data_IF_040474669421
#
_entry.id   IF_040474669421
#
_cell.length_a   1.000
_cell.length_b   1.000
_cell.length_c   1.000
_cell.angle_alpha   90.00
_cell.angle_beta   90.00
_cell.angle_gamma   90.00
#
_symmetry.space_group_name_H-M   'P 1'
#
loop_
_entity.id
_entity.type
_entity.pdbx_description
1 polymer ?
#
# COMPACT_ATOMS: atom_id res chain seq x y z
N UNK A 1 -4.29 -31.38 -1.86
CA UNK A 1 -3.09 -31.32 -2.41
C UNK A 1 -2.36 -30.51 -1.52
N UNK A 2 -1.33 -30.99 -0.51
CA UNK A 2 -0.33 -30.14 0.61
C UNK A 2 0.49 -29.46 -0.31
N UNK A 3 0.72 -27.98 -0.28
CA UNK A 3 1.24 -27.68 -0.39
C UNK A 3 2.81 -28.17 0.13
N UNK A 4 3.65 -28.59 -0.59
CA UNK A 4 5.53 -28.80 -0.48
C UNK A 4 5.84 -27.57 -0.27
N UNK A 5 6.23 -27.04 1.60
CA UNK A 5 6.94 -25.60 1.44
C UNK A 5 8.33 -26.14 2.06
N UNK A 6 9.42 -25.40 0.88
CA UNK A 6 10.29 -25.47 0.94
C UNK A 6 11.04 -24.44 1.88
N UNK A 7 12.19 -24.59 3.17
CA UNK A 7 12.53 -23.45 3.88
C UNK A 7 13.67 -23.20 3.16
N UNK A 8 13.86 -21.61 2.71
CA UNK A 8 15.35 -20.61 2.16
C UNK A 8 16.10 -21.44 3.38
N UNK A 9 17.39 -20.50 2.91
CA UNK A 9 18.81 -20.14 3.43
C UNK A 9 18.39 -19.80 4.23
N UNK A 10 19.21 -19.87 5.68
CA UNK A 10 18.94 -19.05 7.05
C UNK A 10 17.31 -19.17 7.52
N UNK A 11 16.50 -19.84 7.22
CA UNK A 11 15.21 -19.74 7.89
C UNK A 11 15.48 -21.38 8.64
N UNK A 12 15.13 -21.28 10.29
CA UNK A 12 14.86 -22.31 11.07
C UNK A 12 13.54 -22.70 11.55
N UNK A 13 12.97 -24.20 11.41
CA UNK A 13 11.52 -24.28 11.97
C UNK A 13 11.69 -25.12 13.31
N UNK A 14 11.11 -24.06 14.11
CA UNK A 14 10.99 -24.80 15.52
C UNK A 14 9.02 -25.03 15.73
N UNK A 15 9.33 -26.10 16.38
CA UNK A 15 8.06 -26.89 16.34
C UNK A 15 7.90 -27.01 18.42
N UNK A 16 6.85 -26.44 18.53
CA UNK A 16 6.76 -26.56 20.27
C UNK A 16 6.30 -28.01 20.58
N UNK A 17 6.89 -28.65 21.46
CA UNK A 17 5.65 -29.41 22.09
C UNK A 17 4.38 -29.30 22.96
N UNK A 18 3.29 -29.35 21.98
CA UNK A 18 2.12 -28.81 22.43
C UNK A 18 1.48 -29.15 23.91
N UNK A 19 2.17 -30.12 24.68
CA UNK A 19 1.90 -30.66 26.15
C UNK A 19 3.23 -29.47 26.93
N UNK A 20 3.97 -28.61 26.46
CA UNK A 20 4.55 -27.35 27.07
C UNK A 20 4.05 -25.83 26.52
N UNK A 21 4.34 -26.07 25.77
CA UNK A 21 4.11 -24.69 25.06
C UNK A 21 3.18 -24.50 23.98
N UNK A 22 2.31 -23.34 23.98
CA UNK A 22 0.99 -22.93 22.77
C UNK A 22 1.91 -22.42 21.74
N UNK A 23 1.73 -22.83 20.85
CA UNK A 23 2.07 -22.26 19.22
C UNK A 23 2.54 -21.21 19.10
N UNK A 24 1.05 -20.03 19.49
CA UNK A 24 0.72 -18.79 19.32
C UNK A 24 1.31 -18.07 20.20
N UNK A 25 1.37 -18.71 21.39
CA UNK A 25 2.25 -17.24 22.72
C UNK A 25 3.96 -17.82 21.70
N UNK A 26 4.16 -19.25 21.75
CA UNK A 26 5.39 -18.74 21.13
C UNK A 26 5.95 -17.90 19.84
N UNK A 27 4.83 -17.39 18.77
CA UNK A 27 5.01 -16.21 18.23
C UNK A 27 5.43 -15.21 18.66
N UNK A 28 3.99 -14.88 20.03
CA UNK A 28 4.27 -13.23 20.82
C UNK A 28 5.49 -13.12 21.61
N UNK A 29 6.13 -14.58 22.41
CA UNK A 29 7.35 -14.93 22.95
C UNK A 29 8.60 -14.56 21.59
N UNK A 30 8.71 -14.68 20.61
CA UNK A 30 9.69 -14.32 20.14
C UNK A 30 9.35 -12.86 19.80
N UNK A 31 8.45 -12.38 19.51
CA UNK A 31 8.22 -10.90 19.23
C UNK A 31 8.59 -10.31 20.68
N UNK A 32 8.90 -11.01 21.70
CA UNK A 32 9.18 -9.76 23.14
C UNK A 32 10.45 -8.83 22.88
N UNK A 33 10.52 -8.18 23.69
CA UNK A 33 11.41 -7.42 23.99
C UNK A 33 12.36 -7.89 24.36
N UNK A 34 11.79 -9.04 25.79
CA UNK A 34 12.78 -9.77 26.68
C UNK A 34 13.54 -11.04 26.01
N UNK A 35 12.66 -11.44 24.98
CA UNK A 35 13.20 -12.47 24.10
C UNK A 35 14.53 -12.10 23.25
N UNK A 36 14.18 -11.01 22.47
CA UNK A 36 14.81 -10.13 21.39
C UNK A 36 16.06 -10.10 21.92
N UNK A 37 16.52 -9.61 23.29
CA UNK A 37 17.48 -9.46 23.73
C UNK A 37 18.38 -10.33 24.29
N UNK A 38 17.64 -11.55 24.66
CA UNK A 38 18.40 -12.27 24.62
C UNK A 38 19.31 -13.29 23.38
N UNK A 39 18.27 -12.97 22.09
CA UNK A 39 18.73 -13.75 21.10
C UNK A 39 20.21 -12.75 20.87
N UNK A 40 19.70 -11.51 20.93
CA UNK A 40 20.69 -10.65 20.23
C UNK A 40 22.28 -10.43 21.15
N UNK A 41 21.96 -10.88 22.44
CA UNK A 41 23.49 -11.34 23.38
C UNK A 41 24.07 -12.56 23.37
N UNK A 42 23.43 -13.47 22.31
CA UNK A 42 23.89 -14.65 21.48
C UNK A 42 24.18 -14.27 20.09
N UNK A 43 24.04 -13.18 19.63
CA UNK A 43 24.14 -13.43 17.95
C UNK A 43 25.81 -13.77 17.76
N UNK A 44 26.10 -14.28 16.66
CA UNK A 44 27.48 -14.54 16.08
C UNK A 44 27.96 -13.51 15.56
N UNK A 45 28.62 -11.86 15.61
CA UNK A 45 29.21 -10.85 14.99
C UNK A 45 30.46 -11.62 14.08
N UNK A 46 30.90 -11.11 13.51
CA UNK A 46 32.35 -11.03 12.39
C UNK A 46 31.85 -12.36 11.04
N UNK A 47 31.10 -12.80 10.91
CA UNK A 47 30.87 -12.99 9.56
C UNK A 47 30.14 -12.39 8.34
N UNK A 48 30.05 -11.80 7.33
CA UNK A 48 29.53 -11.20 6.69
C UNK A 48 28.05 -10.67 6.81
N UNK A 49 27.66 -11.83 7.54
CA UNK A 49 26.23 -11.39 8.08
C UNK A 49 26.38 -12.11 9.30
N UNK A 50 25.36 -11.17 10.41
CA UNK A 50 25.12 -12.15 11.58
C UNK A 50 24.24 -13.25 11.35
N UNK A 51 24.56 -14.00 12.20
CA UNK A 51 23.97 -15.13 12.51
C UNK A 51 23.48 -15.44 14.13
N UNK A 52 22.25 -16.47 14.52
CA UNK A 52 21.95 -17.05 15.50
C UNK A 52 22.32 -18.40 15.64
N UNK A 53 23.08 -18.68 16.57
CA UNK A 53 24.16 -20.38 16.70
C UNK A 53 22.90 -21.60 16.89
N UNK A 54 22.57 -22.23 15.85
CA UNK A 54 21.66 -23.24 15.75
C UNK A 54 21.73 -24.29 17.00
N UNK A 55 22.71 -24.74 16.84
CA UNK A 55 23.49 -25.35 18.11
C UNK A 55 22.84 -25.44 19.62
N UNK A 56 23.64 -23.53 19.55
CA UNK A 56 23.28 -23.18 20.79
C UNK A 56 21.84 -22.41 21.45
N UNK A 57 21.40 -22.05 20.20
CA UNK A 57 19.89 -21.55 20.23
C UNK A 57 18.87 -22.53 21.56
N UNK A 58 18.76 -23.77 21.39
CA UNK A 58 18.23 -24.61 22.15
C UNK A 58 18.28 -24.50 23.86
N UNK A 59 19.63 -23.88 24.30
CA UNK A 59 20.31 -23.67 25.60
C UNK A 59 19.98 -22.29 25.96
N UNK A 60 19.44 -21.26 25.11
CA UNK A 60 19.13 -19.91 25.61
C UNK A 60 17.88 -19.67 26.15
N UNK A 61 18.06 -18.82 27.70
CA UNK A 61 16.79 -19.10 28.83
C UNK A 61 15.74 -18.23 28.72
N UNK A 62 15.13 -19.35 28.64
CA UNK A 62 13.18 -18.92 28.47
C UNK A 62 12.46 -19.03 29.65
N UNK A 63 12.17 -17.56 30.14
CA UNK A 63 11.51 -18.01 31.02
C UNK A 63 9.70 -18.42 30.52
N UNK A 64 9.03 -19.81 30.57
CA UNK A 64 7.72 -19.83 30.14
C UNK A 64 6.82 -20.24 31.17
N UNK A 65 5.75 -19.23 30.90
CA UNK A 65 4.76 -19.34 32.02
C UNK A 65 3.60 -20.55 31.42
N UNK A 66 3.09 -21.20 32.99
CA UNK A 66 2.01 -22.20 32.60
C UNK A 66 0.90 -22.20 31.13
N UNK A 67 0.66 -23.33 30.68
CA UNK A 67 0.01 -23.50 29.48
C UNK A 67 -1.16 -22.46 29.29
N UNK A 68 -1.98 -22.29 30.53
CA UNK A 68 -3.08 -21.43 30.99
C UNK A 68 -2.88 -20.42 30.68
N UNK A 69 -1.55 -19.78 31.54
CA UNK A 69 -1.41 -18.36 31.12
C UNK A 69 -1.02 -17.84 29.48
N UNK A 70 -0.34 -18.87 28.98
CA UNK A 70 0.15 -19.13 27.21
C UNK A 70 -0.88 -18.42 26.82
N UNK A 71 -2.01 -19.55 26.95
CA UNK A 71 -3.20 -19.47 25.82
C UNK A 71 -4.09 -18.14 26.13
N UNK A 72 -4.11 -17.61 27.44
CA UNK A 72 -4.76 -16.76 27.63
C UNK A 72 -4.02 -15.16 26.90
N UNK A 73 -2.35 -15.21 27.14
CA UNK A 73 -1.88 -14.22 26.86
C UNK A 73 -2.17 -14.02 25.28
N UNK A 74 -2.02 -15.35 24.34
CA UNK A 74 -2.10 -15.84 23.35
C UNK A 74 -3.34 -15.08 22.63
N UNK A 75 -4.68 -16.10 23.10
CA UNK A 75 -5.99 -15.54 23.32
C UNK A 75 -5.94 -13.93 22.98
N UNK A 76 -5.71 -13.34 23.65
CA UNK A 76 -5.47 -11.82 23.69
C UNK A 76 -4.87 -10.73 22.87
N UNK A 77 -3.83 -11.61 22.57
CA UNK A 77 -2.87 -11.12 21.40
C UNK A 77 -3.29 -11.50 19.60
N UNK A 78 -3.42 -12.62 19.83
CA UNK A 78 -4.08 -13.38 18.58
C UNK A 78 -5.59 -12.51 17.79
N UNK A 79 -6.61 -12.68 19.18
CA UNK A 79 -8.11 -11.29 18.45
C UNK A 79 -7.21 -10.32 17.93
N UNK A 80 -6.20 -9.77 18.46
CA UNK A 80 -5.50 -8.26 17.47
C UNK A 80 -5.39 -8.36 16.11
N UNK A 81 -4.57 -9.31 15.96
CA UNK A 81 -4.29 -10.03 14.73
C UNK A 81 -5.25 -10.61 13.40
N UNK A 82 -6.04 -11.37 14.26
CA UNK A 82 -6.98 -12.09 13.37
C UNK A 82 -7.85 -10.98 12.63
N UNK A 83 -8.33 -9.79 13.97
CA UNK A 83 -9.06 -8.59 13.18
C UNK A 83 -8.25 -7.78 12.45
N UNK A 84 -7.26 -7.99 12.30
CA UNK A 84 -6.14 -7.05 11.58
C UNK A 84 -6.31 -7.50 10.05
N UNK A 85 -6.22 -8.67 10.17
CA UNK A 85 -6.49 -9.49 8.94
C UNK A 85 -7.08 -9.75 8.22
N UNK A 86 -8.43 -9.80 8.93
CA UNK A 86 -10.21 -9.29 8.28
C UNK A 86 -10.15 -8.26 7.90
N UNK A 87 -9.88 -7.30 7.83
CA UNK A 87 -9.97 -5.92 7.78
C UNK A 87 -9.38 -6.08 6.57
N UNK A 88 -8.37 -6.54 6.51
CA UNK A 88 -7.16 -6.62 5.62
C UNK A 88 -7.67 -7.26 4.43
N UNK A 89 -8.06 -8.43 4.68
CA UNK A 89 -9.03 -8.95 3.38
C UNK A 89 -10.78 -8.26 3.43
N UNK A 90 -11.32 -7.69 4.18
CA UNK A 90 -12.23 -6.71 3.69
C UNK A 90 -11.92 -5.72 2.36
N UNK A 91 -10.98 -5.24 3.55
CA UNK A 91 -10.92 -4.01 1.86
C UNK A 91 -9.72 -4.36 0.63
N UNK A 92 -9.52 -5.33 0.67
CA UNK A 92 -9.03 -6.09 -0.81
C UNK A 92 -10.13 -6.39 -1.55
N UNK A 93 -11.09 -7.56 -0.98
CA UNK A 93 -13.21 -7.21 -1.63
C UNK A 93 -13.25 -5.67 -2.14
N UNK A 94 -13.41 -4.95 -0.66
CA UNK A 94 -13.59 -3.60 -1.44
C UNK A 94 -12.93 -3.79 -2.72
N UNK A 95 -12.06 -3.14 -3.02
CA UNK A 95 -11.30 -2.56 -3.67
C UNK A 95 -11.31 -3.25 -5.29
N UNK A 96 -11.62 -4.93 -4.92
CA UNK A 96 -11.88 -5.28 -6.31
C UNK A 96 -13.04 -5.89 -6.52
N UNK A 97 -14.03 -5.01 -5.31
CA UNK A 97 -15.58 -4.71 -5.87
C UNK A 97 -15.66 -3.19 -7.19
N UNK A 98 -14.99 -2.16 -6.64
CA UNK A 98 -14.76 -0.58 -7.11
C UNK A 98 -14.04 -1.28 -8.42
N UNK A 99 -13.13 -1.67 -8.71
CA UNK A 99 -12.45 -2.54 -10.03
C UNK A 99 -13.06 -3.19 -10.79
N UNK A 100 -14.32 -4.16 -10.12
CA UNK A 100 -14.82 -4.70 -11.28
C UNK A 100 -16.16 -3.60 -11.97
N UNK A 101 -16.48 -3.04 -10.74
CA UNK A 101 -17.79 -1.79 -11.23
C UNK A 101 -17.38 -1.29 -12.86
N UNK A 102 -16.21 -0.68 -12.11
CA UNK A 102 -15.34 0.42 -13.22
C UNK A 102 -15.43 -0.46 -14.81
N UNK A 103 -14.75 -2.12 -14.65
CA UNK A 103 -14.76 -2.43 -15.49
C UNK A 103 -16.11 -2.95 -16.33
N UNK A 104 -17.37 -3.33 -15.40
CA UNK A 104 -18.46 -3.36 -16.57
C UNK A 104 -18.93 -2.19 -16.67
N UNK A 105 -18.94 -1.02 -16.34
CA UNK A 105 -19.40 -0.01 -17.27
C UNK A 105 -18.50 0.48 -18.02
N UNK A 106 -17.10 0.75 -17.74
CA UNK A 106 -16.20 1.74 -18.43
C UNK A 106 -15.72 0.91 -19.33
N UNK A 107 -15.54 -0.81 -19.20
CA UNK A 107 -14.58 -1.46 -20.04
C UNK A 107 -15.37 -2.43 -20.97
N UNK A 108 -16.34 -3.35 -20.18
CA UNK A 108 -17.34 -3.80 -20.59
C UNK A 108 -18.77 -3.31 -21.34
N UNK A 109 -18.64 -1.82 -21.56
CA UNK A 109 -19.68 -0.66 -21.52
C UNK A 109 -21.30 -1.60 -21.07
N UNK A 110 -21.55 -2.19 -20.14
CA UNK A 110 -22.56 -2.26 -19.39
C UNK A 110 -22.47 -1.78 -18.41
N UNK A 111 -22.77 0.40 -18.50
CA UNK A 111 -23.16 0.79 -17.74
C UNK A 111 -25.11 0.98 -17.83
N UNK A 112 -25.54 1.33 -16.67
CA UNK A 112 -26.64 2.14 -16.53
C UNK A 112 -27.68 2.39 -18.41
N UNK A 113 -28.35 1.84 -18.46
CA UNK A 113 -29.02 2.30 -19.52
C UNK A 113 -27.96 2.18 -20.74
N UNK A 114 -26.75 1.25 -21.31
CA UNK A 114 -26.17 0.28 -22.42
C UNK A 114 -26.94 0.25 -23.17
N UNK A 115 -28.29 -0.38 -22.83
CA UNK A 115 -28.83 -0.98 -23.81
C UNK A 115 -29.43 -0.63 -24.77
N UNK A 116 -29.49 1.17 -24.30
CA UNK A 116 -30.47 1.91 -25.33
C UNK A 116 -29.47 2.63 -26.21
N UNK A 117 -28.44 2.50 -25.70
CA UNK A 117 -26.96 3.23 -25.92
C UNK A 117 -26.37 2.65 -27.33
N UNK A 118 -26.34 3.26 -28.09
CA UNK A 118 -25.57 2.77 -29.89
C UNK A 118 -23.46 2.68 -29.39
N UNK A 119 -23.38 2.15 -30.29
CA UNK A 119 -21.55 1.93 -30.41
C UNK A 119 -21.38 2.05 -31.41
N UNK A 120 -20.64 3.46 -31.54
CA UNK A 120 -20.19 3.93 -32.99
C UNK A 120 -18.80 3.57 -33.14
N UNK A 121 -18.03 2.90 -33.60
CA UNK A 121 -16.61 2.91 -33.62
C UNK A 121 -15.89 2.25 -32.46
N UNK A 122 -16.59 1.33 -32.06
CA UNK A 122 -16.26 1.13 -30.88
C UNK A 122 -16.42 1.46 -29.72
N UNK A 123 -16.74 2.82 -29.50
CA UNK A 123 -17.15 4.07 -28.51
C UNK A 123 -18.95 3.94 -28.44
N UNK A 124 -19.16 4.46 -27.01
CA UNK A 124 -20.72 4.40 -26.65
C UNK A 124 -20.76 5.87 -27.70
N UNK A 125 -22.03 6.49 -28.06
CA UNK A 125 -22.54 7.48 -28.30
C UNK A 125 -22.71 8.60 -26.86
N UNK A 126 -22.44 9.95 -27.44
CA UNK A 126 -22.02 10.68 -26.14
C UNK A 126 -20.62 10.79 -25.54
N UNK A 127 -20.14 9.19 -25.20
CA UNK A 127 -18.70 10.08 -24.99
C UNK A 127 -17.74 10.21 -25.50
N UNK A 128 -17.33 11.19 -25.49
CA UNK A 128 -16.18 12.29 -25.51
C UNK A 128 -13.87 11.94 -25.23
N UNK A 129 -13.64 12.13 -26.54
CA UNK A 129 -12.01 12.71 -25.70
C UNK A 129 -11.93 13.85 -25.23
N UNK A 130 -11.19 14.20 -23.89
CA UNK A 130 -10.94 15.11 -23.48
C UNK A 130 -9.31 14.92 -22.99
N UNK A 131 -8.51 16.02 -23.46
CA UNK A 131 -7.10 16.09 -22.44
C UNK A 131 -7.45 15.90 -20.97
N UNK A 132 -6.39 15.35 -20.54
CA UNK A 132 -6.21 15.45 -19.15
C UNK A 132 -6.11 16.96 -18.51
N UNK A 133 -5.37 17.87 -18.97
CA UNK A 133 -5.30 18.82 -18.16
C UNK A 133 -6.64 19.58 -18.13
N UNK A 134 -7.78 19.11 -18.88
CA UNK A 134 -9.10 19.65 -18.40
C UNK A 134 -10.00 19.02 -17.44
N UNK A 135 -9.42 17.83 -17.11
CA UNK A 135 -9.89 17.07 -16.09
C UNK A 135 -9.56 17.18 -14.58
N UNK A 136 -8.36 17.89 -14.50
CA UNK A 136 -7.26 17.72 -13.32
C UNK A 136 -7.06 19.16 -12.50
N UNK A 137 -6.90 19.72 -11.58
CA UNK A 137 -6.06 20.87 -11.38
C UNK A 137 -4.79 21.13 -11.56
N UNK A 138 -3.64 20.24 -11.84
CA UNK A 138 -2.27 20.23 -12.13
C UNK A 138 -1.36 18.89 -12.15
N UNK A 139 -1.04 18.83 -12.98
CA UNK A 139 0.31 17.59 -13.07
C UNK A 139 1.34 18.10 -12.03
N UNK A 140 2.23 17.33 -11.71
CA UNK A 140 3.28 18.24 -10.56
C UNK A 140 4.26 16.97 -10.60
N UNK A 141 5.49 17.26 -10.85
CA UNK A 141 7.38 16.11 -10.63
C UNK A 141 7.52 16.46 -9.42
N UNK A 142 7.92 15.33 -8.84
CA UNK A 142 9.09 15.07 -7.60
C UNK A 142 10.10 15.83 -7.74
N UNK A 143 10.71 16.35 -6.78
CA UNK A 143 12.09 16.87 -6.54
C UNK A 143 13.17 16.06 -7.46
N UNK A 144 14.35 16.44 -8.21
CA UNK A 144 15.09 16.01 -9.34
C UNK A 144 16.07 15.30 -8.55
N UNK A 145 16.11 15.63 -7.14
CA UNK A 145 17.31 15.31 -6.33
C UNK A 145 16.78 14.17 -5.32
N UNK A 146 17.62 13.64 -4.42
CA UNK A 146 17.45 12.58 -3.40
C UNK A 146 17.75 13.01 -2.10
N UNK A 147 16.24 13.21 -0.84
CA UNK A 147 17.09 13.81 0.02
C UNK A 147 18.25 12.92 0.87
N UNK A 148 19.22 13.47 2.30
CA UNK A 148 19.49 12.17 3.21
C UNK A 148 18.25 11.56 3.68
N UNK A 149 18.44 10.27 4.29
CA UNK A 149 17.68 9.47 5.00
C UNK A 149 17.78 9.76 6.55
N UNK A 150 16.35 9.78 6.70
CA UNK A 150 16.14 9.60 8.42
C UNK A 150 15.54 8.19 9.18
N UNK A 151 15.60 8.34 10.10
CA UNK A 151 14.96 7.24 10.99
C UNK A 151 13.49 7.72 11.29
N UNK A 152 13.03 8.89 11.35
CA UNK A 152 11.69 9.12 11.81
C UNK A 152 11.53 10.62 10.32
N UNK A 153 10.20 10.48 10.43
CA UNK A 153 10.06 12.27 9.77
C UNK A 153 9.23 12.14 8.62
N UNK A 154 8.72 12.85 7.97
CA UNK A 154 7.43 12.52 6.24
C UNK A 154 8.28 11.27 5.35
N UNK A 155 7.71 10.48 5.03
CA UNK A 155 7.56 9.47 3.92
C UNK A 155 8.51 9.99 2.37
N UNK A 156 9.54 9.24 2.10
CA UNK A 156 10.35 9.89 0.97
C UNK A 156 9.32 8.41 -0.03
N UNK A 157 8.95 8.55 -0.50
CA UNK A 157 7.78 7.63 -1.78
C UNK A 157 8.19 7.41 -3.01
N UNK A 158 8.96 6.17 -2.77
CA UNK A 158 9.40 5.71 -3.80
C UNK A 158 9.02 4.85 -4.77
N UNK A 159 9.24 4.74 -6.02
CA UNK A 159 8.61 3.72 -7.14
C UNK A 159 8.26 2.65 -6.46
N UNK A 160 9.21 2.11 -5.79
CA UNK A 160 9.03 0.54 -4.85
C UNK A 160 7.90 0.23 -4.10
N UNK A 161 7.31 1.57 -3.41
CA UNK A 161 6.17 1.57 -2.80
C UNK A 161 4.46 1.61 -3.93
N UNK A 162 4.64 1.91 -5.17
CA UNK A 162 3.74 1.75 -5.90
C UNK A 162 3.31 0.33 -6.61
N UNK A 163 2.35 -0.38 -5.93
CA UNK A 163 2.41 -1.80 -6.37
C UNK A 163 1.84 -1.67 -8.07
N UNK A 164 1.68 -2.33 -9.07
CA UNK A 164 1.39 -2.71 -9.90
C UNK A 164 -0.95 -2.49 -9.93
N UNK A 165 -1.43 -3.09 -8.76
CA UNK A 165 -2.57 -3.75 -8.80
C UNK A 165 -2.73 -1.54 -8.36
N UNK A 166 -2.44 -0.16 -7.80
CA UNK A 166 -2.90 0.80 -7.48
C UNK A 166 -2.39 1.07 -6.21
N UNK A 167 -2.00 0.63 -5.53
CA UNK A 167 -1.98 0.42 -4.05
C UNK A 167 -0.62 1.32 -3.22
N UNK A 168 -0.60 2.15 -2.23
CA UNK A 168 0.93 2.15 -1.69
C UNK A 168 0.88 1.31 -0.63
N UNK A 169 2.47 0.87 -1.01
CA UNK A 169 3.32 -0.28 -0.05
C UNK A 169 3.62 0.91 1.37
N UNK A 170 3.32 0.95 2.55
CA UNK A 170 3.76 1.79 3.35
C UNK A 170 4.81 1.12 4.44
N UNK A 171 4.34 -0.49 4.54
CA UNK A 171 5.46 -0.81 5.34
C UNK A 171 6.74 -0.75 5.36
N UNK A 172 7.68 -0.67 4.24
CA UNK A 172 9.29 -0.29 3.94
C UNK A 172 9.41 0.92 3.57
N UNK A 173 9.67 2.27 3.98
CA UNK A 173 9.37 3.99 3.33
C UNK A 173 10.70 4.09 4.43
N UNK A 174 11.14 4.87 3.23
CA UNK A 174 12.56 5.97 3.69
C UNK A 174 12.15 7.16 4.22
N UNK A 175 12.66 7.72 5.46
CA UNK A 175 11.67 8.94 5.88
C UNK A 175 12.98 10.02 5.43
N UNK A 176 12.70 11.43 5.75
CA UNK A 176 13.44 12.58 5.79
C UNK A 176 13.51 13.35 6.23
N UNK A 177 14.48 14.34 7.30
CA UNK A 177 14.15 14.83 8.48
C UNK A 177 13.54 16.35 7.98
N UNK A 178 12.19 16.12 9.31
CA UNK A 178 11.58 16.97 9.84
C UNK A 178 11.74 18.21 8.92
N UNK A 179 12.69 19.00 9.51
CA UNK A 179 13.44 19.99 9.01
C UNK A 179 13.89 20.28 8.04
N UNK A 180 14.20 19.24 6.60
CA UNK A 180 14.30 18.98 5.24
C UNK A 180 12.32 19.68 4.58
N UNK A 181 12.01 18.50 5.34
CA UNK A 181 10.24 18.78 4.66
C UNK A 181 9.97 19.92 3.86
N UNK A 182 10.09 21.16 4.19
CA UNK A 182 9.32 22.11 3.69
C UNK A 182 10.45 22.12 2.28
N UNK A 183 11.32 22.00 2.05
CA UNK A 183 12.37 22.10 0.58
C UNK A 183 12.57 21.30 -0.27
N UNK A 184 11.80 19.46 0.49
CA UNK A 184 11.50 18.56 -0.52
C UNK A 184 9.91 18.61 -1.18
N UNK A 185 9.16 19.74 -0.70
CA UNK A 185 7.80 19.84 -1.11
C UNK A 185 7.43 20.62 -1.73
N UNK A 186 8.29 22.36 -1.80
CA UNK A 186 8.45 23.40 -2.65
C UNK A 186 7.95 23.28 -3.92
N UNK A 187 7.79 22.27 -4.62
CA UNK A 187 7.26 22.07 -5.70
C UNK A 187 5.29 21.47 -5.47
N UNK A 188 5.27 20.50 -4.74
CA UNK A 188 3.91 20.03 -4.44
C UNK A 188 4.14 19.49 -3.25
N UNK A 189 3.57 19.63 -2.13
CA UNK A 189 3.38 17.94 -1.22
C UNK A 189 1.60 17.68 -1.75
N UNK A 190 2.01 16.10 -1.86
CA UNK A 190 1.04 15.79 -1.99
C UNK A 190 0.13 15.57 -1.24
N UNK A 191 -1.50 15.24 -1.28
CA UNK A 191 -2.36 15.63 -0.50
C UNK A 191 -3.21 14.20 -1.18
N UNK A 192 -4.19 14.09 0.22
CA UNK A 192 -5.21 12.64 0.14
C UNK A 192 -6.09 13.17 -1.32
N UNK A 193 -6.00 12.16 -2.36
CA UNK A 193 -6.75 11.96 -3.54
C UNK A 193 -5.82 12.55 -4.76
N UNK A 194 -4.62 12.51 -4.67
CA UNK A 194 -4.06 12.91 -5.54
C UNK A 194 -3.42 11.55 -5.83
N UNK A 195 -3.39 11.08 -7.40
CA UNK A 195 -2.29 10.36 -8.05
C UNK A 195 -1.22 10.64 -8.36
N UNK A 196 -0.48 9.41 -7.83
CA UNK A 196 0.99 9.44 -7.76
C UNK A 196 1.04 8.70 -9.12
N UNK A 197 2.24 8.90 -9.68
CA UNK A 197 2.86 7.60 -10.42
C UNK A 197 4.14 7.85 -11.18
N UNK A 198 4.73 6.73 -11.45
CA UNK A 198 5.97 6.94 -11.69
C UNK A 198 5.89 7.50 -13.32
N UNK A 199 6.80 8.14 -13.71
CA UNK A 199 7.30 8.96 -14.66
C UNK A 199 8.50 8.29 -15.78
N UNK A 200 9.44 7.46 -15.06
CA UNK A 200 10.38 7.40 -15.47
C UNK A 200 10.86 5.75 -14.74
N UNK A 201 11.72 5.06 -15.45
CA UNK A 201 12.40 3.75 -15.17
C UNK A 201 11.58 2.78 -15.33
N UNK A 202 10.69 2.53 -14.52
CA UNK A 202 9.28 1.70 -14.47
C UNK A 202 8.39 2.24 -14.40
N UNK A 203 7.56 2.29 -15.60
CA UNK A 203 6.55 3.31 -15.55
C UNK A 203 4.99 1.94 -15.43
N UNK A 204 3.94 3.31 -15.85
CA UNK A 204 2.91 2.25 -15.28
C UNK A 204 2.61 1.97 -14.02
N UNK A 205 2.83 2.61 -13.20
CA UNK A 205 2.77 2.75 -11.99
C UNK A 205 1.82 3.71 -11.30
N UNK A 206 0.64 3.64 -10.56
CA UNK A 206 -0.51 4.76 -10.19
C UNK A 206 -0.66 4.30 -8.59
N UNK A 207 -1.23 5.01 -7.80
CA UNK A 207 -1.56 4.84 -6.75
C UNK A 207 -2.32 6.34 -6.11
N UNK A 208 -3.65 5.87 -5.43
CA UNK A 208 -4.12 7.24 -4.66
C UNK A 208 -2.98 7.34 -3.19
N UNK A 209 -3.40 8.62 -3.34
CA UNK A 209 -2.57 8.92 -1.99
C UNK A 209 -3.56 9.16 -1.16
N UNK A 210 -3.27 8.27 -0.15
CA UNK A 210 -4.10 8.02 1.28
C UNK A 210 -4.71 9.27 2.13
N UNK A 211 -5.76 9.33 2.76
CA UNK A 211 -5.69 10.39 4.26
C UNK A 211 -4.42 9.95 5.08
N UNK A 212 -4.09 11.16 5.82
CA UNK A 212 -3.11 11.47 6.48
C UNK A 212 -1.47 10.83 5.86
N UNK A 213 -1.45 10.90 4.93
CA UNK A 213 -0.20 11.11 4.22
C UNK A 213 0.52 11.85 4.31
N UNK A 214 1.68 11.64 5.10
CA UNK A 214 2.78 12.98 4.94
C UNK A 214 4.00 12.75 4.75
N UNK A 215 4.28 13.18 3.31
CA UNK A 215 5.64 12.77 2.63
C UNK A 215 5.74 13.69 1.44
N UNK A 216 7.24 13.65 0.74
CA UNK A 216 7.44 14.15 -0.45
C UNK A 216 7.62 13.26 -1.50
N UNK A 217 7.17 13.68 -2.99
CA UNK A 217 7.35 12.45 -4.15
C UNK A 217 9.28 11.76 -4.45
N UNK A 218 9.15 10.46 -4.10
CA UNK A 218 11.00 10.62 -5.24
C UNK A 218 10.89 11.49 -6.47
N UNK A 219 12.04 10.87 -6.94
CA UNK A 219 12.49 11.93 -8.21
C UNK A 219 12.06 11.13 -9.13
N UNK A 220 11.61 10.26 -9.69
CA UNK A 220 10.90 9.81 -10.64
C UNK A 220 9.70 9.59 -10.52
N UNK A 221 9.00 10.33 -9.30
CA UNK A 221 7.51 9.88 -9.33
C UNK A 221 7.20 11.74 -9.96
N UNK A 222 5.61 11.80 -10.12
CA UNK A 222 5.05 13.21 -10.23
C UNK A 222 3.41 12.54 -9.99
N UNK A 223 2.91 13.17 -9.53
CA UNK A 223 0.74 13.22 -9.21
C UNK A 223 0.63 14.18 -9.95
N UNK A 224 -0.61 13.63 -10.51
CA UNK A 224 -2.22 14.05 -10.93
C UNK A 224 -2.66 14.75 -9.73
N UNK A 225 -3.42 15.42 -9.66
CA UNK A 225 -4.59 16.31 -8.87
C UNK A 225 -5.70 16.46 -9.80
N UNK A 226 -6.56 15.54 -9.63
CA UNK A 226 -7.93 15.49 -9.53
C UNK A 226 -8.93 16.74 -9.53
N UNK A 227 -9.73 17.71 -9.68
CA UNK A 227 -10.44 18.49 -9.45
C UNK A 227 -11.40 17.97 -8.64
N UNK A 228 -11.21 18.74 -7.68
CA UNK A 228 -12.65 18.44 -6.63
C UNK A 228 -13.68 18.95 -7.01
N UNK A 229 -14.22 19.66 -7.61
CA UNK A 229 -15.22 20.15 -8.21
C UNK A 229 -15.99 19.19 -9.27
N UNK A 230 -15.14 18.31 -10.26
CA UNK A 230 -15.80 17.53 -10.58
C UNK A 230 -16.30 16.57 -10.54
N UNK A 231 -16.05 15.80 -9.23
CA UNK A 231 -16.27 14.88 -8.49
C UNK A 231 -15.93 13.46 -9.59
N UNK A 232 -14.60 13.29 -10.00
CA UNK A 232 -14.07 12.34 -10.51
C UNK A 232 -13.49 11.75 -10.87
N UNK A 233 -12.69 11.88 -9.65
CA UNK A 233 -11.34 11.50 -9.16
C UNK A 233 -11.23 10.09 -8.68
N UNK A 234 -11.94 8.90 -8.39
CA UNK A 234 -11.74 7.50 -8.66
C UNK A 234 -11.86 7.03 -9.90
N UNK A 235 -12.77 7.36 -10.72
CA UNK A 235 -13.08 7.34 -11.99
C UNK A 235 -11.58 7.43 -13.14
N UNK A 236 -10.99 9.02 -12.90
CA UNK A 236 -10.13 9.12 -12.70
C UNK A 236 -8.60 8.09 -12.97
N UNK A 237 -8.75 7.91 -11.53
CA UNK A 237 -7.62 7.00 -11.37
C UNK A 237 -7.87 5.47 -11.49
N UNK A 238 -9.00 5.03 -11.81
CA UNK A 238 -9.60 3.38 -12.50
C UNK A 238 -9.18 3.51 -14.04
N UNK A 239 -9.21 4.83 -14.54
CA UNK A 239 -8.57 4.93 -15.80
C UNK A 239 -7.24 4.93 -16.46
N UNK A 240 -6.65 5.70 -15.32
CA UNK A 240 -5.08 5.32 -15.45
C UNK A 240 -4.51 3.93 -15.16
N UNK A 241 -5.51 3.30 -14.79
CA UNK A 241 -4.88 2.16 -14.61
C UNK A 241 -5.41 0.60 -15.76
N UNK A 242 -6.02 1.62 -16.84
CA UNK A 242 -6.86 0.76 -17.84
C UNK A 242 -5.58 0.45 -18.94
N UNK A 243 -5.49 -0.13 -19.81
CA UNK A 243 -5.08 -0.69 -21.13
C UNK A 243 -5.19 0.21 -22.05
N UNK A 244 -6.09 1.23 -22.09
CA UNK A 244 -6.40 2.31 -22.93
C UNK A 244 -5.47 3.46 -22.58
N UNK A 245 -4.94 3.59 -21.82
CA UNK A 245 -4.27 4.61 -20.99
C UNK A 245 -2.75 4.12 -21.03
N UNK A 246 -2.52 2.74 -20.90
CA UNK A 246 -1.29 2.36 -20.73
C UNK A 246 -1.02 2.31 -22.78
N UNK A 247 -1.62 2.12 -23.69
CA UNK A 247 -1.35 2.08 -24.74
C UNK A 247 -1.45 4.04 -25.37
N UNK A 248 -1.66 4.76 -24.88
CA UNK A 248 -1.27 6.07 -24.74
C UNK A 248 -0.22 6.67 -24.70
N UNK A 249 0.45 6.12 -23.21
CA UNK A 249 1.49 6.13 -22.21
C UNK A 249 2.37 5.44 -23.34
N UNK A 250 2.35 4.29 -23.63
CA UNK A 250 3.19 3.32 -24.82
C UNK A 250 3.40 4.38 -25.93
N UNK A 251 2.67 4.87 -26.49
CA UNK A 251 2.21 5.63 -27.92
C UNK A 251 3.52 6.76 -27.88
N UNK A 252 3.55 7.57 -26.65
CA UNK A 252 4.18 8.91 -26.64
C UNK A 252 5.68 8.36 -25.24
N UNK A 253 6.03 7.30 -25.09
CA UNK A 253 7.57 6.92 -24.10
C UNK A 253 8.36 7.64 -25.38
N UNK A 254 8.88 8.51 -24.68
CA UNK A 254 10.64 9.36 -25.09
C UNK A 254 11.75 8.33 -24.99
N UNK A 255 11.77 6.91 -25.90
CA UNK A 255 12.91 5.91 -26.35
C UNK A 255 13.92 6.82 -26.39
N UNK A 256 15.17 6.31 -25.53
CA UNK A 256 16.73 6.65 -26.34
C UNK A 256 17.26 7.65 -25.49
N UNK A 257 16.68 8.23 -24.27
CA UNK A 257 17.55 8.79 -23.24
C UNK A 257 17.92 7.62 -22.33
N UNK A 258 18.86 7.33 -21.40
CA UNK A 258 19.64 6.58 -20.29
C UNK A 258 18.00 5.21 -19.62
N UNK A 259 16.97 6.27 -19.55
CA UNK A 259 15.84 5.75 -18.91
C UNK A 259 14.70 6.06 -19.77
N UNK A 260 13.91 5.02 -19.92
CA UNK A 260 12.55 5.32 -20.41
C UNK A 260 11.74 6.08 -19.90
N UNK A 261 11.07 7.15 -20.53
CA UNK A 261 9.92 8.31 -19.78
C UNK A 261 8.90 8.26 -20.78
N UNK A 262 7.82 8.99 -19.74
CA UNK A 262 6.51 9.93 -19.98
C UNK A 262 7.10 10.78 -19.85
N UNK A 263 6.51 12.16 -21.09
CA UNK A 263 6.94 13.07 -21.01
C UNK A 263 6.08 13.96 -20.56
N UNK A 264 6.17 14.10 -19.32
CA UNK A 264 5.33 15.09 -18.10
C UNK A 264 4.87 16.63 -18.84
N UNK A 265 5.52 17.21 -19.95
CA UNK A 265 5.29 18.07 -20.47
C UNK A 265 4.30 18.28 -21.74
N UNK A 266 4.32 16.82 -22.26
CA UNK A 266 2.91 16.74 -22.96
C UNK A 266 1.75 15.82 -22.20
N UNK A 267 2.02 15.32 -21.06
CA UNK A 267 0.86 14.58 -20.50
C UNK A 267 -0.08 15.76 -20.61
N UNK A 268 -0.24 16.83 -20.21
CA UNK A 268 -1.92 17.26 -20.09
C UNK A 268 -2.28 17.35 -21.35
N UNK A 269 -1.69 16.98 -22.31
CA UNK A 269 -2.52 16.76 -23.66
C UNK A 269 -2.75 15.48 -23.81
N UNK A 270 -2.78 14.60 -23.04
CA UNK A 270 -2.91 12.93 -23.72
C UNK A 270 -4.40 12.58 -23.28
N UNK A 271 -4.88 12.07 -24.14
CA UNK A 271 -6.78 12.35 -24.44
C UNK A 271 -7.15 10.80 -23.09
N UNK A 272 -8.14 11.11 -22.66
CA UNK A 272 -8.78 10.77 -21.98
C UNK A 272 -10.41 10.29 -22.39
N UNK A 273 -11.04 9.12 -22.44
CA UNK A 273 -12.55 8.84 -22.89
C UNK A 273 -13.51 8.77 -21.74
N UNK A 274 -14.11 10.39 -21.99
CA UNK A 274 -14.88 10.75 -20.88
C UNK A 274 -16.13 10.44 -21.26
N UNK A 275 -17.12 9.27 -20.49
CA UNK A 275 -18.35 9.48 -20.35
C UNK A 275 -19.32 10.08 -19.86
N UNK A 276 -20.40 10.51 -20.53
CA UNK A 276 -21.45 11.23 -20.04
C UNK A 276 -21.42 11.68 -18.39
N UNK A 277 -21.59 12.89 -17.60
CA UNK A 277 -21.10 12.92 -16.52
C UNK A 277 -22.10 12.01 -15.22
N UNK A 278 -23.27 12.13 -15.85
CA UNK A 278 -24.69 11.12 -14.85
C UNK A 278 -23.72 10.04 -14.70
N UNK A 279 -23.00 9.06 -15.81
CA UNK A 279 -22.30 8.00 -15.58
C UNK A 279 -21.27 7.96 -14.30
N UNK A 280 -20.65 9.24 -14.92
CA UNK A 280 -19.69 8.98 -14.03
C UNK A 280 -19.76 9.29 -12.54
N UNK A 281 -20.86 10.60 -12.13
CA UNK A 281 -21.30 10.41 -10.80
C UNK A 281 -21.71 9.70 -10.42
N UNK A 282 -22.60 8.95 -11.21
CA UNK A 282 -23.15 7.55 -10.37
C UNK A 282 -22.22 6.26 -10.11
N UNK A 283 -21.31 6.38 -11.18
CA UNK A 283 -20.02 5.47 -10.30
C UNK A 283 -19.20 5.97 -9.08
N UNK A 284 -18.92 7.15 -9.31
CA UNK A 284 -18.39 7.81 -8.28
C UNK A 284 -19.23 7.90 -6.68
N UNK A 285 -20.18 7.69 -6.74
CA UNK A 285 -21.17 7.82 -5.67
C UNK A 285 -20.92 6.50 -4.64
N UNK A 286 -20.44 5.69 -5.61
CA UNK A 286 -20.67 4.04 -5.16
C UNK A 286 -19.18 4.13 -4.49
N UNK A 287 -18.33 4.26 -5.95
CA UNK A 287 -17.12 3.99 -5.18
C UNK A 287 -16.14 4.99 -3.94
N UNK A 288 -16.85 6.08 -3.98
CA UNK A 288 -16.61 7.04 -2.61
C UNK A 288 -16.65 6.57 -1.77
N UNK A 289 -17.79 5.85 -1.28
CA UNK A 289 -18.56 5.26 -0.17
C UNK A 289 -17.72 3.74 -0.24
N UNK A 290 -17.01 3.32 -1.09
CA UNK A 290 -16.25 1.62 -0.61
C UNK A 290 -15.02 2.65 -0.80
N UNK A 291 -14.35 3.48 -0.85
CA UNK A 291 -12.99 4.32 -0.70
C UNK A 291 -13.33 4.67 0.99
N UNK A 292 -14.20 5.10 1.50
CA UNK A 292 -14.67 5.90 2.64
C UNK A 292 -14.10 4.51 3.55
N UNK A 293 -15.37 3.59 3.27
CA UNK A 293 -14.95 2.07 4.17
C UNK A 293 -13.60 1.80 4.14
N UNK A 294 -12.90 1.39 3.08
CA UNK A 294 -11.69 1.39 3.22
C UNK A 294 -10.48 2.16 4.16
N UNK A 295 -10.87 3.13 4.06
CA UNK A 295 -9.93 4.22 4.87
C UNK A 295 -10.19 4.16 6.30
N UNK A 296 -11.47 4.04 6.84
CA UNK A 296 -12.56 3.24 8.06
C UNK A 296 -11.43 2.18 8.86
N UNK A 297 -11.01 1.43 7.87
CA UNK A 297 -10.69 0.05 7.92
C UNK A 297 -9.07 -0.18 8.62
N UNK A 298 -8.54 0.74 7.59
CA UNK A 298 -7.26 1.12 7.60
C UNK A 298 -6.63 2.05 8.43
N UNK A 299 -7.66 2.99 9.10
CA UNK A 299 -7.32 3.22 10.27
C UNK A 299 -7.35 2.10 11.66
N UNK A 300 -8.66 1.87 11.58
CA UNK A 300 -8.52 0.85 12.56
C UNK A 300 -7.80 -0.38 12.37
N UNK A 301 -7.06 -0.75 11.90
CA UNK A 301 -5.91 -1.66 11.38
C UNK A 301 -4.51 -0.64 12.61
N UNK A 302 -4.72 0.70 11.91
CA UNK A 302 -3.05 0.66 12.79
C UNK A 302 -3.44 1.58 14.22
N UNK A 303 -4.40 1.62 14.29
CA UNK A 303 -4.93 1.55 16.16
C UNK A 303 -5.04 0.06 16.93
N UNK A 304 -5.63 -0.54 16.04
CA UNK A 304 -5.13 -2.55 16.45
C UNK A 304 -4.07 -2.61 16.88
N UNK A 305 -2.78 -2.24 15.64
CA UNK A 305 -1.46 -2.60 15.72
C UNK A 305 -0.89 -2.09 16.90
N UNK A 306 -1.07 -0.26 16.94
CA UNK A 306 -0.62 -0.10 18.44
C UNK A 306 -0.78 -0.44 19.70
N UNK A 307 -2.48 -1.01 20.08
CA UNK A 307 -3.16 -1.34 21.02
C UNK A 307 -2.31 -2.79 21.49
N UNK A 308 -2.08 -3.63 20.23
CA UNK A 308 -1.57 -4.76 20.49
C UNK A 308 0.34 -4.47 20.71
N UNK A 309 0.71 -4.07 19.98
CA UNK A 309 2.23 -3.29 19.84
C UNK A 309 2.41 -2.49 22.06
N UNK A 310 1.64 -2.07 22.74
CA UNK A 310 1.64 -1.47 23.76
C UNK A 310 1.01 -2.62 24.77
N UNK A 311 0.20 -3.59 24.51
CA UNK A 311 -0.48 -4.50 25.45
C UNK A 311 1.18 -5.71 25.21
N UNK A 312 1.63 -6.32 24.34
CA UNK A 312 2.49 -7.38 24.00
C UNK A 312 3.51 -7.07 25.26
N UNK A 313 4.16 -6.13 25.16
CA UNK A 313 5.49 -6.28 26.19
C UNK A 313 5.03 -6.31 27.77
N UNK A 314 3.71 -5.98 28.20
CA UNK A 314 3.27 -5.81 29.24
C UNK A 314 2.36 -7.51 29.77
N UNK A 315 2.24 -8.07 28.76
CA UNK A 315 1.65 -9.60 29.20
C UNK A 315 2.91 -10.18 28.87
N UNK A 316 3.81 -9.99 28.19
CA UNK A 316 4.88 -11.01 28.54
C UNK A 316 6.03 -10.62 29.80
N UNK A 317 5.47 -9.80 30.18
CA UNK A 317 6.42 -9.21 31.34
C UNK A 317 5.66 -9.76 32.76
N UNK A 318 4.90 -9.81 32.92
CA UNK A 318 3.95 -10.35 33.36
C UNK A 318 3.38 -9.22 34.61
N UNK A 319 3.30 -7.50 34.20
CA UNK A 319 2.73 -6.57 34.54
C UNK A 319 1.35 -6.73 34.89
N UNK A 320 0.65 -6.93 33.73
CA UNK A 320 -0.52 -6.92 33.21
C UNK A 320 -0.72 -8.66 33.46
N UNK A 321 -1.47 -9.12 34.71
CA UNK A 321 -1.76 -10.44 34.80
C UNK A 321 -3.13 -10.94 33.97
N UNK A 322 -2.91 -12.07 33.67
CA UNK A 322 -4.21 -12.97 33.12
C UNK A 322 -4.82 -13.47 33.92
#
# INVERSE_FOLDING_TARGET
>A
MTDATFLGRRVALIRPDPSLTDSRYLLYFFLSHGWRKVVEGNIISGATVDRIPLERFPSFPAAIPSLPVQREIASILSTYDDLIENNRRRMALLEESARLLYREWFVRLRFPGHEHTRIVGGVPEGWLQQPISELVVGIYDGPHATPPSADKGPVFLGIKNISESGRLDLTDVRHIAENDFPQWTKRVQPRAGDIVFSYEATLHRYALIPHGFCGCLGRRLALIRPDPDRKNGFFLFQSLLGERWKGIVEANIISGATVDRIPIGKLPNFPLLMPPDHLVRGFEDVASGVYRQIQTLAMQNDRLKVARDLLLPRLMSGEIAV
#
